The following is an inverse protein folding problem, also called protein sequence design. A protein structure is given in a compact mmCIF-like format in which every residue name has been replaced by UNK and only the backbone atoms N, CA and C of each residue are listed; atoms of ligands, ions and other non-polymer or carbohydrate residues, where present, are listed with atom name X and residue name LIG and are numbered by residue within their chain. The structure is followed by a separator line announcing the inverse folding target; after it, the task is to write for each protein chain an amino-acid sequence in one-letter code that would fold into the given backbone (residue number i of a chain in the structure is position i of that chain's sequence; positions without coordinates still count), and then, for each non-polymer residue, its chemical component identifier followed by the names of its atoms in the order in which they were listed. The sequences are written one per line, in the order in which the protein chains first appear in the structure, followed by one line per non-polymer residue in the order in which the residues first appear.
data_IF_328731526929
#
_entry.id   IF_328731526929
#
_cell.length_a   1.000
_cell.length_b   1.000
_cell.length_c   1.000
_cell.angle_alpha   90.00
_cell.angle_beta   90.00
_cell.angle_gamma   90.00
#
_symmetry.space_group_name_H-M   'P 1'
#
loop_
_entity.id
_entity.type
_entity.pdbx_description
1 polymer ?
#
# COMPACT_ATOMS: atom_id res chain seq x y z
N UNK A 1 -13.46 19.20 8.55
CA UNK A 1 -13.46 17.90 7.33
C UNK A 1 -11.48 17.47 7.67
N UNK A 2 -11.17 16.66 7.39
CA UNK A 2 -10.07 15.89 8.57
C UNK A 2 -8.96 15.90 7.14
N UNK A 3 -7.61 16.58 7.18
CA UNK A 3 -6.78 17.11 6.34
C UNK A 3 -6.29 15.69 5.59
N UNK A 4 -6.32 15.16 6.51
CA UNK A 4 -5.41 13.42 6.38
C UNK A 4 -6.74 12.77 5.39
N UNK A 5 -7.71 12.68 5.42
CA UNK A 5 -8.62 11.85 4.87
C UNK A 5 -9.27 12.95 3.56
N UNK A 6 -8.87 13.56 3.48
CA UNK A 6 -8.39 14.91 1.95
C UNK A 6 -7.19 14.36 1.07
N UNK A 7 -6.06 14.09 1.65
CA UNK A 7 -5.03 14.44 1.44
C UNK A 7 -4.65 12.49 0.69
N UNK A 8 -5.46 11.64 1.33
CA UNK A 8 -5.88 10.36 1.04
C UNK A 8 -6.91 10.06 -0.45
N UNK A 9 -7.68 10.99 -0.42
CA UNK A 9 -8.62 10.99 -1.74
C UNK A 9 -7.56 11.71 -2.97
N UNK A 10 -6.81 12.85 -2.22
CA UNK A 10 -6.11 13.15 -3.53
C UNK A 10 -4.86 12.09 -4.36
N UNK A 11 -4.27 11.61 -3.41
CA UNK A 11 -3.46 10.46 -3.25
C UNK A 11 -4.04 8.99 -4.43
N UNK A 12 -5.57 8.64 -3.69
CA UNK A 12 -6.20 7.50 -4.28
C UNK A 12 -6.46 7.99 -6.04
N UNK A 13 -6.76 9.28 -5.79
CA UNK A 13 -7.29 10.10 -7.57
C UNK A 13 -5.78 9.72 -8.35
N UNK A 14 -4.72 9.91 -8.06
CA UNK A 14 -3.25 9.48 -9.01
C UNK A 14 -3.42 8.13 -9.64
N UNK A 15 -4.22 7.34 -8.89
CA UNK A 15 -4.40 5.76 -9.46
C UNK A 15 -6.04 5.17 -9.60
N UNK A 16 -6.11 5.79 -10.71
CA UNK A 16 -7.61 5.46 -11.18
C UNK A 16 -8.00 3.69 -10.91
N UNK A 17 -6.95 3.72 -11.58
CA UNK A 17 -6.68 1.78 -11.61
C UNK A 17 -6.95 1.05 -10.37
N UNK A 18 -6.51 1.56 -9.26
CA UNK A 18 -6.53 1.14 -7.99
C UNK A 18 -8.50 1.06 -7.51
N UNK A 19 -9.45 1.58 -8.38
CA UNK A 19 -10.81 1.70 -8.18
C UNK A 19 -11.24 1.69 -6.64
N UNK A 20 -11.07 2.38 -5.91
CA UNK A 20 -11.06 2.65 -4.34
C UNK A 20 -13.06 2.20 -4.13
N UNK A 21 -12.78 1.69 -3.34
CA UNK A 21 -13.90 1.35 -2.01
C UNK A 21 -13.78 0.89 -1.39
N UNK A 22 -14.49 0.84 0.04
CA UNK A 22 -14.58 0.07 1.44
C UNK A 22 -15.69 -1.03 1.72
N UNK A 23 -16.51 -1.16 0.24
CA UNK A 23 -17.47 -2.23 0.31
C UNK A 23 -17.07 -3.78 0.91
N UNK A 24 -16.15 -4.33 0.62
CA UNK A 24 -15.77 -5.70 0.83
C UNK A 24 -14.26 -5.83 1.52
N UNK A 25 -14.04 -6.74 2.56
CA UNK A 25 -13.10 -7.09 3.14
C UNK A 25 -11.18 -6.92 2.43
N UNK A 26 -11.68 -7.11 1.14
CA UNK A 26 -10.31 -7.27 0.41
C UNK A 26 -10.36 -5.97 -0.02
N UNK A 27 -11.09 -4.94 -0.02
CA UNK A 27 -10.81 -3.58 -0.51
C UNK A 27 -10.10 -3.09 0.60
N UNK A 28 -10.59 -3.39 1.66
CA UNK A 28 -10.42 -2.21 2.86
C UNK A 28 -8.76 -3.41 3.35
N UNK A 29 -8.91 -4.59 2.93
CA UNK A 29 -6.98 -5.14 2.86
C UNK A 29 -6.43 -4.24 1.88
N UNK A 30 -6.63 -4.31 0.42
CA UNK A 30 -5.81 -3.76 -0.53
C UNK A 30 -5.40 -2.07 0.00
N UNK A 31 -6.17 -1.36 0.04
CA UNK A 31 -6.10 0.05 1.03
C UNK A 31 -5.17 0.44 1.97
N UNK A 32 -5.28 -0.89 3.10
CA UNK A 32 -4.03 -0.91 3.80
C UNK A 32 -2.89 -1.36 3.26
N UNK A 33 -2.56 -2.39 1.93
CA UNK A 33 -1.36 -2.49 1.71
C UNK A 33 -0.72 -1.58 0.74
N UNK A 34 -1.45 -1.11 0.48
CA UNK A 34 -1.05 -0.16 -1.07
C UNK A 34 -0.63 1.24 0.03
N UNK A 35 -1.45 1.98 0.73
CA UNK A 35 -1.08 2.87 1.36
C UNK A 35 0.66 2.77 2.13
N UNK A 36 1.06 1.45 2.53
CA UNK A 36 2.04 0.71 3.49
C UNK A 36 2.97 0.86 2.27
N UNK A 37 2.61 0.43 1.43
CA UNK A 37 3.96 0.11 0.65
C UNK A 37 4.33 1.38 -0.71
N UNK A 38 3.33 2.26 -0.29
CA UNK A 38 4.11 3.71 -0.50
C UNK A 38 4.40 4.41 0.35
N UNK A 39 4.09 4.42 1.68
CA UNK A 39 5.45 4.66 2.64
C UNK A 39 6.23 4.04 2.74
N UNK A 40 6.61 2.84 2.04
CA UNK A 40 8.00 2.26 2.26
C UNK A 40 9.08 2.35 1.46
N UNK A 41 8.49 2.95 0.27
CA UNK A 41 9.09 4.02 -0.45
C UNK A 41 9.48 5.79 0.33
N UNK A 42 9.63 5.69 1.20
CA UNK A 42 10.04 6.82 1.68
C UNK A 42 8.79 8.22 1.39
N UNK A 43 7.54 7.88 0.67
CA UNK A 43 6.42 8.50 0.52
C UNK A 43 5.47 8.76 2.18
N UNK A 44 6.13 9.21 3.19
CA UNK A 44 5.19 9.59 4.36
C UNK A 44 3.93 10.25 4.24
N UNK A 45 2.55 9.73 5.11
CA UNK A 45 1.45 9.94 4.29
C UNK A 45 1.09 10.47 5.96
N UNK A 46 1.67 9.69 7.17
CA UNK A 46 1.25 9.90 8.52
C UNK A 46 0.60 8.91 8.79
N UNK A 47 0.79 7.83 8.09
CA UNK A 47 -0.29 6.30 8.78
C UNK A 47 1.03 5.52 9.56
N UNK A 48 0.47 5.33 10.87
CA UNK A 48 1.79 4.25 11.69
C UNK A 48 0.85 2.83 11.53
N UNK A 49 1.74 2.26 10.87
CA UNK A 49 1.32 0.44 10.60
C UNK A 49 1.83 0.08 11.90
N UNK A 50 1.19 -0.97 12.18
CA UNK A 50 1.29 -2.33 12.94
C UNK A 50 1.23 -3.57 12.38
N UNK A 51 1.46 -4.46 12.79
CA UNK A 51 1.12 -5.97 12.35
C UNK A 51 -0.14 -6.18 12.90
N UNK A 52 -0.90 -6.81 12.16
CA UNK A 52 -2.39 -7.45 12.34
C UNK A 52 -2.83 -8.67 11.56
N UNK A 53 -3.13 -9.41 12.33
CA UNK A 53 -3.81 -10.96 11.23
C UNK A 53 -3.26 -11.29 9.82
N UNK A 54 -3.54 -10.14 8.75
CA UNK A 54 -3.42 -10.59 7.57
C UNK A 54 -2.46 -9.49 7.08
N UNK A 55 -1.38 -8.86 7.74
CA UNK A 55 -0.19 -7.84 7.85
C UNK A 55 -0.01 -6.43 8.48
N UNK A 56 0.48 -4.98 7.23
CA UNK A 56 0.49 -4.87 8.29
C UNK A 56 -1.07 -3.51 8.14
N UNK A 57 -1.12 -3.14 9.35
CA UNK A 57 -2.59 -2.55 9.07
C UNK A 57 -2.58 -0.79 10.47
N UNK A 58 -3.30 0.13 9.66
CA UNK A 58 -3.50 1.16 10.21
C UNK A 58 -4.79 1.54 10.44
N UNK A 59 -5.43 1.29 11.90
CA UNK A 59 -6.60 1.67 12.32
C UNK A 59 -7.49 2.83 11.98
N UNK A 60 -6.48 3.90 11.72
CA UNK A 60 -6.57 5.50 11.47
C UNK A 60 -7.36 5.83 9.97
N UNK A 61 -5.97 4.80 9.02
CA UNK A 61 -6.06 4.75 7.42
C UNK A 61 -7.70 4.16 7.01
N UNK A 62 -7.70 2.72 8.32
CA UNK A 62 -9.57 2.48 7.60
C UNK A 62 -10.67 3.87 8.04
N UNK A 63 -10.53 4.26 9.03
CA UNK A 63 -11.08 5.33 9.13
C UNK A 63 -11.30 6.61 8.48
N UNK A 64 -10.40 6.86 7.59
CA UNK A 64 -10.08 7.79 6.74
C UNK A 64 -10.41 7.32 5.58
N UNK A 65 -10.50 6.14 5.18
CA UNK A 65 -11.06 5.20 3.86
C UNK A 65 -12.90 5.31 3.80
N UNK A 66 -13.22 5.04 5.10
CA UNK A 66 -14.83 5.21 5.68
C UNK A 66 -15.39 6.12 4.86
N UNK A 67 -14.81 7.30 5.61
CA UNK A 67 -14.78 8.89 5.74
C UNK A 67 -14.96 9.53 4.54
N UNK A 68 -13.89 8.26 3.65
CA UNK A 68 -13.72 8.58 1.97
C UNK A 68 -14.50 8.27 1.23
N UNK A 69 -15.42 6.96 1.52
CA UNK A 69 -16.43 6.13 0.28
C UNK A 69 -17.42 6.94 0.56
N UNK A 70 -17.86 7.55 2.14
CA UNK A 70 -19.06 8.09 2.56
C UNK A 70 -18.77 9.33 2.11
N UNK A 71 -19.10 9.19 0.41
CA UNK A 71 -19.50 10.84 -0.39
C UNK A 71 -18.20 11.66 -0.35
N UNK A 72 -17.00 11.66 0.32
CA UNK A 72 -15.91 12.28 0.38
C UNK A 72 -15.02 12.53 -1.36
N UNK A 73 -14.65 11.01 -1.48
CA UNK A 73 -14.36 10.89 -2.99
C UNK A 73 -15.01 11.18 -4.27
N UNK A 74 -16.14 11.16 -3.95
CA UNK A 74 -16.68 11.47 -5.17
C UNK A 74 -16.76 13.33 -5.28
N UNK A 75 -16.88 14.07 -4.41
CA UNK A 75 -16.21 15.52 -4.38
C UNK A 75 -15.04 15.26 -4.46
N UNK A 76 -14.04 14.97 -4.61
CA UNK A 76 -12.58 15.23 -5.06
C UNK A 76 -12.61 15.08 -6.44
N UNK A 77 -11.83 16.20 -7.82
CA UNK A 77 -12.06 16.12 -8.51
C UNK A 77 -11.00 14.90 -8.99
N UNK A 78 -10.88 14.23 -10.71
CA UNK A 78 -9.75 13.50 -10.96
C UNK A 78 -8.82 14.08 -10.77
N UNK A 79 -7.44 13.71 -11.08
CA UNK A 79 -6.04 14.24 -10.91
C UNK A 79 -6.46 14.66 -12.65
N UNK A 80 -5.69 15.78 -12.95
CA UNK A 80 -5.22 16.44 -14.21
C UNK A 80 -3.75 16.53 -14.27
N UNK A 81 -3.19 15.71 -13.53
CA UNK A 81 -1.59 15.63 -13.47
C UNK A 81 -0.76 16.94 -12.96
N UNK A 82 -1.28 17.91 -12.70
CA UNK A 82 -0.66 18.84 -12.32
C UNK A 82 -0.43 18.98 -11.01
N UNK A 83 -1.13 18.17 -10.33
CA UNK A 83 -0.66 18.16 -8.86
C UNK A 83 0.29 17.26 -8.56
N UNK A 84 1.38 17.80 -7.50
CA UNK A 84 2.41 17.12 -6.92
C UNK A 84 2.79 17.56 -5.31
N UNK A 85 3.61 16.52 -4.94
CA UNK A 85 3.97 17.09 -3.92
C UNK A 85 5.08 18.01 -3.83
N UNK A 86 5.08 18.62 -3.13
CA UNK A 86 5.87 19.98 -2.65
C UNK A 86 7.15 19.93 -2.46
N UNK A 87 7.87 18.31 -2.15
CA UNK A 87 8.96 18.05 -2.20
C UNK A 87 9.57 17.36 -3.69
N UNK A 88 10.41 18.28 -4.15
CA UNK A 88 10.46 17.17 -5.44
C UNK A 88 11.29 15.77 -4.84
N UNK A 89 11.88 15.61 -3.80
CA UNK A 89 12.08 14.23 -3.35
C UNK A 89 11.40 13.46 -3.27
N UNK A 90 10.41 13.89 -2.70
CA UNK A 90 9.44 12.74 -1.76
C UNK A 90 8.44 13.01 -3.63
N UNK A 91 8.25 13.85 -4.20
CA UNK A 91 7.79 12.90 -5.76
C UNK A 91 8.37 12.45 -6.41
N UNK A 92 9.55 12.28 -6.38
CA UNK A 92 10.50 11.57 -7.43
C UNK A 92 10.34 9.85 -6.78
N UNK A 93 10.24 9.91 -5.27
CA UNK A 93 9.63 8.72 -4.79
C UNK A 93 8.75 8.17 -4.69
N UNK A 94 7.79 9.06 -5.17
CA UNK A 94 6.31 8.95 -5.77
C UNK A 94 6.02 8.10 -6.99
N UNK A 95 6.89 8.86 -7.68
CA UNK A 95 7.21 8.52 -9.58
C UNK A 95 7.60 6.65 -9.08
N UNK A 96 8.47 6.82 -8.43
CA UNK A 96 9.05 5.43 -8.08
C UNK A 96 8.30 4.27 -7.87
N UNK A 97 7.62 4.73 -6.92
CA UNK A 97 6.68 3.85 -6.28
C UNK A 97 5.26 3.59 -7.66
N UNK A 98 4.85 5.00 -8.05
CA UNK A 98 3.96 4.49 -9.25
C UNK A 98 3.98 3.83 -10.46
N UNK A 99 5.74 3.80 -10.58
CA UNK A 99 6.11 2.67 -11.10
C UNK A 99 6.28 1.47 -11.20
N UNK A 100 6.23 1.06 -10.17
CA UNK A 100 6.64 -0.10 -9.22
C UNK A 100 5.20 -0.97 -8.84
N UNK A 101 4.21 -0.05 -8.49
CA UNK A 101 2.83 -0.31 -8.64
C UNK A 101 1.64 -1.18 -10.27
N UNK A 102 2.69 -0.16 -11.03
CA UNK A 102 1.99 -0.17 -12.07
C UNK A 102 1.65 -1.59 -12.56
N UNK A 103 0.12 -2.12 -13.15
CA UNK A 103 -0.94 -3.39 -12.92
C UNK A 103 -0.69 -4.18 -12.17
N UNK A 104 -0.67 -3.71 -10.78
CA UNK A 104 -0.21 -4.42 -9.66
C UNK A 104 -1.26 -4.04 -8.55
N UNK A 105 -2.05 -2.46 -8.86
CA UNK A 105 -2.38 -2.04 -7.68
C UNK A 105 -4.07 -2.84 -7.60
N UNK A 106 -4.66 -3.52 -8.23
CA UNK A 106 -5.64 -4.19 -8.11
C UNK A 106 -5.36 -5.44 -7.43
N UNK A 107 -4.28 -6.59 -8.03
CA UNK A 107 -3.91 -7.55 -7.20
C UNK A 107 -3.76 -7.41 -5.28
N UNK A 108 -5.10 -7.94 -4.96
CA UNK A 108 -5.11 -8.13 -3.49
C UNK A 108 -3.91 -8.77 -3.05
N UNK A 109 -3.44 -9.97 -3.46
CA UNK A 109 -2.78 -11.15 -3.05
C UNK A 109 -1.38 -10.41 -3.39
N UNK A 110 -0.78 -10.00 -4.65
CA UNK A 110 0.08 -9.51 -4.58
C UNK A 110 0.90 -8.17 -3.66
N UNK A 111 0.04 -7.32 -3.52
CA UNK A 111 0.22 -6.45 -2.39
C UNK A 111 -0.23 -6.83 -1.15
N UNK A 112 -0.77 -7.81 -0.70
CA UNK A 112 -0.71 -8.81 0.72
C UNK A 112 0.78 -9.27 0.68
N UNK A 113 1.47 -10.03 -0.14
CA UNK A 113 2.46 -10.28 -0.34
C UNK A 113 3.76 -9.48 0.21
N UNK A 114 3.65 -8.67 -0.89
CA UNK A 114 4.64 -7.58 -1.05
C UNK A 114 4.88 -6.93 0.37
N UNK A 115 3.23 -6.48 1.05
CA UNK A 115 3.73 -5.56 2.68
C UNK A 115 3.87 -6.02 3.69
N UNK A 116 3.58 -7.36 3.44
CA UNK A 116 3.99 -8.57 4.54
C UNK A 116 5.37 -9.07 4.86
N UNK A 117 6.23 -9.16 3.73
CA UNK A 117 7.30 -9.57 3.42
C UNK A 117 8.61 -8.03 3.71
N UNK A 118 7.55 -6.82 3.28
CA UNK A 118 8.53 -5.77 3.49
C UNK A 118 8.62 -5.17 5.07
N UNK A 119 7.06 -5.88 5.31
CA UNK A 119 6.92 -5.45 7.00
C UNK A 119 7.72 -6.22 8.06
N UNK A 120 7.85 -7.73 7.75
CA UNK A 120 8.68 -8.53 8.61
C UNK A 120 10.00 -8.03 8.45
N UNK A 121 10.56 -7.95 7.28
CA UNK A 121 12.09 -8.08 7.07
C UNK A 121 11.86 -6.32 7.68
N UNK A 122 12.03 -5.26 7.29
CA UNK A 122 12.10 -4.22 7.49
C UNK A 122 12.30 -3.80 8.77
N UNK A 123 10.67 -3.82 9.50
CA UNK A 123 9.81 -3.01 10.69
C UNK A 123 10.48 -3.81 11.66
N UNK A 124 10.18 -5.21 11.23
CA UNK A 124 10.19 -6.31 12.61
C UNK A 124 11.12 -7.28 12.39
N UNK A 125 12.41 -6.68 11.64
CA UNK A 125 13.83 -7.66 11.96
C UNK A 125 13.75 -8.96 11.41
N UNK A 126 13.02 -9.71 11.09
CA UNK A 126 12.65 -10.98 11.03
C UNK A 126 14.06 -10.82 9.84
N UNK A 127 14.08 -12.33 9.61
CA UNK A 127 15.10 -13.22 8.92
C UNK A 127 14.22 -13.34 7.63
N UNK A 128 14.91 -13.64 6.14
CA UNK A 128 14.52 -13.27 5.28
C UNK A 128 13.61 -14.83 5.00
N UNK A 129 13.89 -15.36 5.27
CA UNK A 129 13.48 -16.97 5.10
C UNK A 129 12.46 -17.68 5.63
N UNK A 130 12.56 -16.94 7.24
CA UNK A 130 11.37 -16.82 8.21
C UNK A 130 10.44 -15.97 7.49
N UNK A 131 10.20 -14.77 6.88
CA UNK A 131 9.43 -13.80 6.93
C UNK A 131 8.66 -14.72 5.60
N UNK A 132 9.23 -15.23 4.72
CA UNK A 132 8.99 -15.93 3.80
C UNK A 132 8.34 -17.52 3.86
N UNK A 133 8.68 -17.94 4.84
CA UNK A 133 7.94 -18.92 5.07
C UNK A 133 6.50 -18.60 6.03
N UNK A 134 7.09 -17.44 7.32
CA UNK A 134 5.46 -16.83 7.42
C UNK A 134 4.22 -16.17 6.56
N UNK A 135 4.89 -16.01 5.13
CA UNK A 135 4.06 -15.12 4.61
C UNK A 135 3.53 -16.37 3.62
N UNK A 136 4.09 -17.20 3.30
CA UNK A 136 3.20 -18.09 2.05
C UNK A 136 2.39 -19.33 3.21
N UNK A 137 2.65 -19.28 4.14
CA UNK A 137 1.46 -20.04 5.40
C UNK A 137 0.32 -19.56 5.26
N UNK A 138 0.34 -18.11 5.34
CA UNK A 138 -0.35 -17.28 5.89
C UNK A 138 -1.36 -16.39 4.76
N UNK A 139 -0.94 -16.39 3.95
CA UNK A 139 -1.59 -15.70 2.15
C UNK A 139 -2.31 -16.57 1.59
N UNK A 140 -3.53 -16.75 1.69
CA UNK A 140 -4.12 -17.70 0.83
C UNK A 140 -4.05 -17.83 -0.79
N UNK A 141 -4.15 -18.97 -1.05
CA UNK A 141 -4.03 -19.29 -2.43
C UNK A 141 -2.86 -19.09 -3.13
N UNK A 142 -1.56 -18.55 -1.95
CA UNK A 142 -0.51 -18.45 -2.79
C UNK A 142 0.66 -19.27 -2.87
N UNK A 143 1.47 -19.34 -3.47
CA UNK A 143 2.76 -20.53 -3.93
C UNK A 143 3.81 -19.44 -3.37
N UNK A 144 4.84 -20.37 -2.97
CA UNK A 144 6.09 -20.09 -2.55
C UNK A 144 6.81 -19.41 -3.71
N UNK A 145 6.70 -20.01 -4.84
CA UNK A 145 7.96 -18.95 -5.91
C UNK A 145 6.85 -17.61 -6.23
N UNK A 146 5.97 -17.59 -6.39
CA UNK A 146 5.13 -16.20 -6.11
C UNK A 146 5.67 -15.56 -5.15
N UNK A 147 5.70 -15.87 -3.69
CA UNK A 147 6.35 -15.21 -2.34
C UNK A 147 8.20 -14.90 -2.66
N UNK A 148 8.98 -15.63 -3.67
CA UNK A 148 10.18 -15.47 -3.62
C UNK A 148 9.76 -14.75 -4.69
N UNK A 149 9.09 -14.73 -5.69
CA UNK A 149 9.57 -13.70 -7.04
C UNK A 149 9.13 -12.42 -6.13
N UNK A 150 8.11 -11.77 -5.39
CA UNK A 150 7.53 -10.76 -4.92
C UNK A 150 8.92 -10.01 -3.95
N UNK A 151 9.56 -11.08 -3.02
CA UNK A 151 10.90 -10.61 -2.38
C UNK A 151 11.81 -10.35 -3.35
N UNK A 152 12.32 -10.93 -4.71
CA UNK A 152 13.64 -10.79 -5.68
C UNK A 152 12.64 -9.16 -5.95
N UNK A 153 11.86 -8.79 -6.36
CA UNK A 153 11.40 -7.80 -6.60
C UNK A 153 11.47 -6.23 -5.54
N UNK A 154 11.55 -7.01 -4.37
CA UNK A 154 11.39 -5.97 -3.33
C UNK A 154 13.37 -5.36 -2.96
N UNK A 155 13.73 -6.79 -3.26
CA UNK A 155 15.46 -6.31 -3.08
C UNK A 155 15.58 -5.47 -4.20
N UNK A 156 15.36 -5.72 -5.24
CA UNK A 156 15.58 -5.29 -6.93
C UNK A 156 15.56 -3.65 -6.36
N UNK A 157 14.55 -3.23 -5.38
CA UNK A 157 14.03 -1.56 -5.49
C UNK A 157 14.72 -1.30 -3.97
N UNK A 158 15.63 -2.08 -3.46
CA UNK A 158 16.16 -1.94 -2.24
C UNK A 158 15.45 -1.55 -1.35
N UNK A 159 14.03 -2.44 -1.18
CA UNK A 159 13.19 -2.37 0.02
C UNK A 159 13.42 -2.96 1.05
N UNK A 160 14.55 -4.34 0.64
CA UNK A 160 14.46 -4.81 1.39
C UNK A 160 15.95 -5.40 1.91
#
# INVERSE_FOLDING_TARGET
MDVQTLDLGFILRKFPEFNFTMDEFDDRLRLQKFIYLMQSFDVYLGYDFSWYLRGPYCTRLTTCGFALDDGIYQRIPPDDGTSRFASETVQRRFNKFKEYIRGKATDATYLEIAASLHYLIKADGIDESVALDMVYRKVPNTTREQCKSVLKELKELRLV
#
